data_IF_097991603627
#
_entry.id   IF_097991603627
#
_cell.length_a   1.000
_cell.length_b   1.000
_cell.length_c   1.000
_cell.angle_alpha   90.00
_cell.angle_beta   90.00
_cell.angle_gamma   90.00
#
_symmetry.space_group_name_H-M   'P 1'
#
loop_
_entity.id
_entity.type
_entity.pdbx_description
1 polymer ?
#
# COMPACT_ATOMS: atom_id res chain seq x y z
N UNK A 1 6.10 12.82 4.40
CA UNK A 1 6.09 10.99 4.80
C UNK A 1 6.12 10.57 6.23
N UNK A 2 4.93 10.54 6.39
CA UNK A 2 4.47 9.65 7.60
C UNK A 2 4.44 8.09 7.36
N UNK A 3 4.73 7.38 8.34
CA UNK A 3 4.32 5.77 8.57
C UNK A 3 3.38 5.75 9.85
N UNK A 4 2.29 5.04 9.19
CA UNK A 4 0.90 4.68 10.45
C UNK A 4 0.84 2.93 10.49
N UNK A 5 0.97 2.65 11.76
CA UNK A 5 0.75 0.71 12.19
C UNK A 5 -0.49 0.91 12.51
N UNK A 6 -1.50 0.04 11.49
CA UNK A 6 -2.73 0.03 11.85
C UNK A 6 -2.98 -1.25 12.25
N UNK A 7 -3.33 -2.14 13.46
CA UNK A 7 -3.45 -3.14 13.81
C UNK A 7 -5.41 -3.49 14.38
N UNK A 8 -5.29 -4.31 13.09
CA UNK A 8 -6.49 -4.86 13.22
C UNK A 8 -6.52 -6.46 14.05
N UNK A 9 -7.20 -6.38 15.55
CA UNK A 9 -7.35 -7.69 16.54
C UNK A 9 -8.62 -8.45 15.92
N UNK A 10 -8.30 -8.92 14.61
CA UNK A 10 -9.52 -10.01 14.52
C UNK A 10 -8.89 -11.37 15.19
N UNK A 11 -9.93 -12.03 16.06
CA UNK A 11 -9.55 -12.83 16.48
C UNK A 11 -8.76 -14.43 16.21
N UNK A 12 -9.43 -14.54 14.58
CA UNK A 12 -8.73 -15.80 13.78
C UNK A 12 -7.57 -14.81 13.40
N UNK A 13 -7.41 -14.42 12.28
CA UNK A 13 -6.15 -13.56 11.90
C UNK A 13 -5.51 -12.03 12.31
N UNK A 14 -4.71 -11.90 12.69
CA UNK A 14 -4.11 -10.27 13.36
C UNK A 14 -3.56 -9.87 11.90
N UNK A 15 -4.14 -8.57 11.91
CA UNK A 15 -3.35 -8.08 10.43
C UNK A 15 -2.63 -6.81 10.50
N UNK A 16 -1.74 -6.88 10.52
CA UNK A 16 -0.88 -5.08 10.84
C UNK A 16 -0.74 -4.76 9.36
N UNK A 17 -1.53 -3.97 8.91
CA UNK A 17 -1.40 -2.92 7.67
C UNK A 17 -0.30 -1.83 8.21
N UNK A 18 0.80 -1.49 7.27
CA UNK A 18 1.69 -0.73 7.34
C UNK A 18 1.34 0.39 6.35
N UNK A 19 0.70 1.49 6.14
CA UNK A 19 -0.20 2.84 6.22
C UNK A 19 1.42 3.90 5.66
N UNK A 20 1.76 4.11 4.82
CA UNK A 20 2.61 5.33 4.09
C UNK A 20 1.58 6.41 3.91
N UNK A 21 1.59 7.89 4.11
CA UNK A 21 0.87 8.43 3.46
C UNK A 21 1.81 9.83 3.29
N UNK A 22 1.44 10.29 2.12
CA UNK A 22 2.43 11.40 1.90
C UNK A 22 2.11 12.74 0.67
N UNK A 23 2.21 13.80 0.58
CA UNK A 23 1.68 14.67 0.08
C UNK A 23 2.53 14.79 -1.78
N UNK A 24 3.72 14.20 -1.44
CA UNK A 24 4.85 14.02 -2.44
C UNK A 24 4.37 12.64 -3.18
N UNK A 25 3.64 12.64 -3.98
CA UNK A 25 3.70 11.51 -5.20
C UNK A 25 4.88 10.52 -5.70
N UNK A 26 5.88 11.27 -5.48
CA UNK A 26 7.29 10.76 -6.34
C UNK A 26 7.76 9.71 -5.49
N UNK A 27 7.35 9.88 -4.31
CA UNK A 27 8.39 8.88 -3.20
C UNK A 27 7.24 7.99 -3.28
N UNK A 28 6.27 7.67 -3.76
CA UNK A 28 5.11 6.83 -3.30
C UNK A 28 5.81 6.01 -4.92
N UNK A 29 6.13 6.39 -6.65
CA UNK A 29 6.27 5.89 -7.31
C UNK A 29 7.67 5.24 -7.09
N UNK A 30 8.77 6.14 -6.39
CA UNK A 30 10.20 5.49 -6.26
C UNK A 30 10.25 4.30 -4.95
N UNK A 31 8.87 3.89 -4.47
CA UNK A 31 8.64 2.66 -3.80
C UNK A 31 8.22 1.83 -3.91
N UNK A 32 7.25 1.54 -5.16
CA UNK A 32 6.41 0.92 -5.83
C UNK A 32 7.61 0.45 -6.92
N UNK A 33 8.03 1.11 -7.24
CA UNK A 33 9.12 1.00 -8.17
C UNK A 33 10.27 -0.36 -8.14
N UNK A 34 10.56 -0.12 -6.83
CA UNK A 34 11.40 -0.93 -6.05
C UNK A 34 10.79 -2.42 -5.92
N UNK A 35 9.72 -2.67 -5.66
CA UNK A 35 8.48 -3.98 -5.10
C UNK A 35 8.42 -4.64 -6.17
N UNK A 36 8.98 -4.80 -7.25
CA UNK A 36 9.35 -5.87 -8.48
C UNK A 36 7.40 -6.02 -8.88
N UNK A 37 6.84 -5.33 -9.06
CA UNK A 37 5.77 -5.25 -9.57
C UNK A 37 5.46 -6.34 -10.52
N UNK A 38 4.23 -7.85 -9.89
CA UNK A 38 4.11 -8.47 -11.18
C UNK A 38 2.50 -8.21 -12.04
N UNK A 39 1.58 -7.51 -11.48
CA UNK A 39 0.17 -7.52 -11.79
C UNK A 39 -0.21 -6.01 -11.46
N UNK A 40 -0.86 -4.95 -11.91
CA UNK A 40 -1.80 -4.36 -11.32
C UNK A 40 -3.04 -4.42 -11.38
N UNK A 41 -3.84 -4.32 -10.49
CA UNK A 41 -5.28 -3.80 -10.28
C UNK A 41 -5.97 -2.51 -10.14
N UNK A 42 -6.86 -1.91 -11.23
CA UNK A 42 -7.33 -0.55 -11.38
C UNK A 42 -8.62 -0.64 -10.88
N UNK A 43 -8.83 -0.36 -9.80
CA UNK A 43 -10.45 0.16 -9.19
C UNK A 43 -10.66 1.64 -9.50
N UNK A 44 -11.88 2.37 -9.09
CA UNK A 44 -12.07 3.66 -9.16
C UNK A 44 -11.18 4.48 -8.80
N UNK A 45 -11.17 4.28 -7.43
CA UNK A 45 -10.14 5.05 -6.41
C UNK A 45 -8.88 4.15 -5.64
N UNK A 46 -8.81 2.88 -6.13
CA UNK A 46 -7.72 2.08 -6.05
C UNK A 46 -6.74 1.52 -6.65
N UNK A 47 -5.83 1.75 -6.29
CA UNK A 47 -4.49 0.51 -7.60
C UNK A 47 -4.04 -0.35 -6.51
N UNK A 48 -4.06 -1.89 -6.85
CA UNK A 48 -3.47 -2.77 -6.24
C UNK A 48 -2.16 -3.47 -7.02
N UNK A 49 -1.48 -3.53 -6.42
CA UNK A 49 0.07 -4.15 -7.05
C UNK A 49 0.25 -5.10 -6.28
N UNK A 50 0.52 -6.40 -7.23
CA UNK A 50 0.71 -7.76 -6.62
C UNK A 50 2.21 -7.70 -6.96
N UNK A 51 3.13 -8.14 -6.02
CA UNK A 51 4.67 -8.17 -5.93
C UNK A 51 5.25 -9.59 -6.14
N UNK A 52 6.71 -9.46 -7.20
CA UNK A 52 6.66 -11.14 -7.17
C UNK A 52 7.19 -11.35 -5.98
N UNK A 53 7.41 -12.72 -5.74
CA UNK A 53 7.86 -13.43 -4.88
C UNK A 53 7.89 -12.53 -3.11
N UNK A 54 6.80 -11.88 -3.25
CA UNK A 54 6.57 -11.06 -1.44
C UNK A 54 5.00 -11.53 -1.53
N UNK A 55 5.06 -11.66 0.40
CA UNK A 55 4.01 -12.20 0.90
C UNK A 55 3.25 -10.92 1.57
N UNK A 56 3.27 -9.94 0.66
CA UNK A 56 1.68 -8.77 0.86
C UNK A 56 2.03 -8.14 -0.63
N UNK A 57 0.19 -7.37 -0.39
CA UNK A 57 -0.09 -6.68 -1.48
C UNK A 57 0.53 -5.19 -1.44
N UNK A 58 0.40 -4.37 -2.23
CA UNK A 58 0.59 -3.03 -2.17
C UNK A 58 -0.99 -2.81 -2.54
N UNK A 59 -1.74 -1.70 -1.76
CA UNK A 59 -2.71 -1.05 -2.21
C UNK A 59 -2.40 0.72 -1.67
N UNK A 60 -2.73 1.29 -3.33
CA UNK A 60 -2.69 2.44 -3.33
C UNK A 60 -3.83 3.54 -3.57
N UNK A 61 -4.33 4.55 -2.53
CA UNK A 61 -5.51 4.93 -2.61
C UNK A 61 -5.14 6.65 -2.61
N UNK A 62 -5.95 7.87 -3.79
CA UNK A 62 -5.38 9.02 -3.79
C UNK A 62 -6.73 9.73 -2.86
N UNK A 63 -6.49 10.55 -2.20
CA UNK A 63 -7.31 11.11 -1.34
C UNK A 63 -6.73 12.57 -1.10
N UNK A 64 -7.91 13.53 -1.85
CA UNK A 64 -7.39 15.28 -1.57
C UNK A 64 -6.29 15.55 -1.47
N UNK A 65 -5.55 14.84 -2.58
CA UNK A 65 -3.83 15.19 -2.78
C UNK A 65 -2.96 14.95 -1.84
N UNK A 66 -3.19 13.74 -0.57
CA UNK A 66 -2.68 12.86 -0.07
C UNK A 66 -2.43 11.41 -0.57
N UNK A 67 -1.27 11.04 -0.87
CA UNK A 67 -1.35 9.50 -1.19
C UNK A 67 -0.74 8.79 -0.67
N UNK A 68 -2.20 7.88 -0.76
CA UNK A 68 -1.31 6.65 0.61
C UNK A 68 -0.68 5.35 -0.18
N UNK A 69 -0.30 4.79 0.94
CA UNK A 69 0.31 3.42 -0.17
C UNK A 69 0.15 2.40 1.37
N UNK A 70 -0.94 1.21 1.44
CA UNK A 70 -0.80 -0.03 2.75
C UNK A 70 -0.34 -1.32 2.06
N UNK A 71 0.80 -1.62 3.10
CA UNK A 71 1.26 -2.89 3.06
C UNK A 71 0.52 -4.01 3.65
N UNK A 72 -0.25 -4.84 3.16
CA UNK A 72 -1.29 -5.85 3.62
C UNK A 72 -0.72 -7.14 3.48
N UNK A 73 -0.47 -7.60 4.61
CA UNK A 73 0.12 -9.20 4.44
C UNK A 73 -0.76 -10.42 5.25
#
# INVERSE_FOLDING_TARGET
MYVLFEYFSDYESPIINIVIATDDITKIENFISKENVNKIMLFEDETIYLCLNKRFILKRVSLNKIERVEVIA
#
